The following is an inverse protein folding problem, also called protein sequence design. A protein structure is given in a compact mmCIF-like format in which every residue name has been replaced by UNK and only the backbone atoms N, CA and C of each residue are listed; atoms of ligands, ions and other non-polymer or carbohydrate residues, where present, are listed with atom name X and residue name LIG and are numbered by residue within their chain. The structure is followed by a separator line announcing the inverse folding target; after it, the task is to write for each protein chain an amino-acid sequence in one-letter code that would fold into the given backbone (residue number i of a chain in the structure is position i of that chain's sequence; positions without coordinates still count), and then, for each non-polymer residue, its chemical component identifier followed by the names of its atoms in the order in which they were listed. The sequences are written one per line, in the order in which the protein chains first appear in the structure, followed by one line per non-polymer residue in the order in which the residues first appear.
data_IF_007718675825
#
_entry.id   IF_007718675825
#
_cell.length_a   1.000
_cell.length_b   1.000
_cell.length_c   1.000
_cell.angle_alpha   90.00
_cell.angle_beta   90.00
_cell.angle_gamma   90.00
#
_symmetry.space_group_name_H-M   'P 1'
#
loop_
_entity.id
_entity.type
_entity.pdbx_description
1 polymer ?
#
# COMPACT_ATOMS: atom_id res chain seq x y z
N UNK A 1 2.68 8.71 -26.73
CA UNK A 1 2.34 7.47 -26.26
C UNK A 1 1.42 6.49 -27.26
N UNK A 2 1.67 5.55 -27.94
CA UNK A 2 0.86 4.76 -28.75
C UNK A 2 -0.72 4.52 -28.52
N UNK A 3 -1.59 4.52 -28.91
CA UNK A 3 -2.54 4.28 -29.26
C UNK A 3 -2.86 2.95 -28.48
N UNK A 4 -2.36 1.93 -28.79
CA UNK A 4 -2.59 0.15 -28.05
C UNK A 4 -1.96 0.54 -26.89
N UNK A 5 -0.97 1.09 -26.39
CA UNK A 5 -0.57 1.47 -24.93
C UNK A 5 -1.96 2.11 -23.89
N UNK A 6 -2.13 3.09 -24.58
CA UNK A 6 -3.95 3.56 -23.79
C UNK A 6 -4.65 2.96 -23.81
N UNK A 7 -4.82 2.16 -24.56
CA UNK A 7 -6.21 1.19 -24.24
C UNK A 7 -5.64 0.13 -23.23
N UNK A 8 -4.37 -0.53 -23.68
CA UNK A 8 -3.72 -1.40 -22.41
C UNK A 8 -4.06 -0.60 -21.00
N UNK A 9 -3.11 0.66 -20.67
CA UNK A 9 -3.55 1.19 -19.52
C UNK A 9 -4.91 1.24 -19.21
N UNK A 10 -5.65 1.90 -20.07
CA UNK A 10 -7.17 2.17 -19.61
C UNK A 10 -8.10 0.91 -18.94
N UNK A 11 -7.92 -0.41 -19.97
CA UNK A 11 -8.54 -1.65 -19.71
C UNK A 11 -7.91 -2.16 -18.43
N UNK A 12 -7.05 -2.22 -18.11
CA UNK A 12 -6.07 -2.72 -17.03
C UNK A 12 -6.21 -1.96 -15.71
N UNK A 13 -6.81 -0.80 -15.56
CA UNK A 13 -7.05 0.23 -14.34
C UNK A 13 -8.30 -0.38 -14.30
N UNK A 14 -9.40 -0.24 -15.08
CA UNK A 14 -10.95 -0.69 -15.32
C UNK A 14 -11.00 -1.81 -14.73
N UNK A 15 -10.55 -2.66 -14.91
CA UNK A 15 -10.29 -4.03 -14.39
C UNK A 15 -9.46 -4.13 -12.96
N UNK A 16 -8.50 -3.47 -12.76
CA UNK A 16 -7.91 -3.21 -11.30
C UNK A 16 -9.29 -3.07 -10.49
N UNK A 17 -9.69 -1.80 -10.61
CA UNK A 17 -11.00 -0.73 -9.95
C UNK A 17 -12.14 -1.87 -9.68
N UNK A 18 -12.52 -2.51 -10.89
CA UNK A 18 -13.16 -3.38 -10.29
C UNK A 18 -13.08 -5.29 -9.51
N UNK A 19 -11.73 -5.63 -9.71
CA UNK A 19 -11.06 -6.69 -8.64
C UNK A 19 -11.25 -6.15 -7.24
N UNK A 20 -10.74 -4.62 -7.34
CA UNK A 20 -10.37 -3.83 -5.85
C UNK A 20 -11.74 -3.93 -5.33
N UNK A 21 -13.24 -3.41 -6.17
CA UNK A 21 -14.55 -3.28 -5.48
C UNK A 21 -14.89 -4.61 -4.98
N UNK A 22 -14.85 -5.54 -5.73
CA UNK A 22 -15.05 -7.18 -5.41
C UNK A 22 -14.50 -7.69 -4.01
N UNK A 23 -13.41 -7.44 -4.01
CA UNK A 23 -12.19 -7.65 -2.90
C UNK A 23 -12.65 -6.59 -1.74
N UNK A 24 -13.03 -5.44 -1.57
CA UNK A 24 -13.64 -4.73 -0.48
C UNK A 24 -14.96 -5.55 0.12
N UNK A 25 -16.31 -5.34 -0.98
CA UNK A 25 -17.47 -6.65 -0.82
C UNK A 25 -17.20 -7.24 -0.14
N UNK A 26 -16.40 -8.46 -0.59
CA UNK A 26 -15.69 -9.27 0.12
C UNK A 26 -15.83 -9.62 1.64
N UNK A 27 -14.53 -8.41 1.32
CA UNK A 27 -14.09 -8.56 3.12
C UNK A 27 -15.16 -7.85 4.04
N UNK A 28 -16.00 -7.19 3.85
CA UNK A 28 -17.15 -6.63 4.34
C UNK A 28 -18.13 -7.27 5.09
N UNK A 29 -18.23 -7.72 6.35
CA UNK A 29 -19.51 -9.08 6.82
C UNK A 29 -20.58 -8.49 6.12
N UNK A 30 -21.26 -7.72 5.83
CA UNK A 30 -22.14 -7.23 5.46
C UNK A 30 -22.66 -6.74 3.89
N UNK A 31 -21.36 -7.23 3.07
CA UNK A 31 -20.90 -7.58 1.38
C UNK A 31 -21.45 -5.97 1.37
N UNK A 32 -21.47 -4.69 1.76
CA UNK A 32 -21.45 -3.51 1.31
C UNK A 32 -19.84 -3.07 0.85
N UNK A 33 -20.19 -2.22 0.17
CA UNK A 33 -18.82 -1.55 -0.47
C UNK A 33 -17.85 -0.72 0.58
N UNK A 34 -18.49 -0.08 1.19
CA UNK A 34 -18.22 0.94 2.22
C UNK A 34 -17.60 0.42 3.75
N UNK A 35 -16.58 0.36 3.96
CA UNK A 35 -16.60 -0.07 5.36
C UNK A 35 -16.59 0.89 6.94
N UNK A 36 -17.33 0.44 7.59
CA UNK A 36 -18.07 1.27 8.78
C UNK A 36 -17.31 1.15 9.46
N UNK A 37 -17.29 2.59 10.24
CA UNK A 37 -16.36 3.43 11.66
C UNK A 37 -17.29 3.84 12.34
N UNK A 38 -16.83 3.60 13.58
CA UNK A 38 -17.70 4.82 14.64
C UNK A 38 -17.04 5.93 14.70
N UNK A 39 -17.31 6.87 15.12
CA UNK A 39 -17.11 8.07 15.76
C UNK A 39 -15.67 8.18 16.49
N UNK A 40 -15.61 7.73 17.34
CA UNK A 40 -14.25 7.70 18.03
C UNK A 40 -12.96 7.09 17.37
N UNK A 41 -13.99 5.97 16.16
CA UNK A 41 -12.64 5.56 14.99
C UNK A 41 -12.47 6.55 13.72
N UNK A 42 -12.85 6.95 13.84
CA UNK A 42 -13.22 8.22 12.74
C UNK A 42 -12.25 9.22 13.49
N UNK A 43 -12.04 9.53 14.75
CA UNK A 43 -11.73 10.71 15.08
C UNK A 43 -9.99 10.21 15.30
N UNK A 44 -9.75 9.31 15.22
CA UNK A 44 -8.29 8.76 15.57
C UNK A 44 -7.63 8.11 14.18
N UNK A 45 -8.12 7.89 12.95
CA UNK A 45 -8.28 7.87 11.93
C UNK A 45 -7.53 8.97 11.16
N UNK A 46 -8.09 10.26 11.88
CA UNK A 46 -8.29 11.67 11.16
C UNK A 46 -6.74 12.16 11.79
N UNK A 47 -6.86 11.36 12.94
CA UNK A 47 -5.26 11.85 13.55
C UNK A 47 -3.88 11.02 12.44
N UNK A 48 -3.98 9.46 11.91
CA UNK A 48 -3.51 9.09 10.81
C UNK A 48 -3.41 9.51 9.79
N UNK A 49 -4.14 10.03 9.19
CA UNK A 49 -4.58 10.56 7.81
C UNK A 49 -3.62 11.90 8.18
N UNK A 50 -3.57 13.14 9.09
CA UNK A 50 -2.39 14.02 9.26
C UNK A 50 -0.99 13.62 9.36
N UNK A 51 -0.65 12.65 10.16
CA UNK A 51 0.28 11.81 10.40
C UNK A 51 1.36 11.25 8.74
N UNK A 52 0.05 10.68 8.09
CA UNK A 52 0.56 10.30 6.61
C UNK A 52 0.94 11.59 5.68
N UNK A 53 -0.32 12.47 5.43
CA UNK A 53 -0.24 14.03 4.91
C UNK A 53 0.86 14.38 5.07
N UNK A 54 1.68 14.75 6.37
CA UNK A 54 3.01 15.49 6.84
C UNK A 54 4.31 14.64 6.45
N UNK A 55 3.96 13.46 6.68
CA UNK A 55 4.87 12.03 6.07
C UNK A 55 5.25 12.45 4.29
N UNK A 56 4.50 12.55 3.72
CA UNK A 56 4.38 12.97 2.40
C UNK A 56 5.07 14.13 2.12
N UNK A 57 4.37 15.29 2.85
CA UNK A 57 4.81 16.82 2.65
C UNK A 57 6.41 16.99 3.04
N UNK A 58 6.98 16.39 4.14
CA UNK A 58 8.55 16.35 4.46
C UNK A 58 9.10 15.57 2.92
N UNK A 59 8.62 14.26 3.01
CA UNK A 59 8.92 13.45 1.66
C UNK A 59 9.11 14.62 0.45
N UNK A 60 8.40 14.98 0.29
CA UNK A 60 8.84 16.28 -1.33
C UNK A 60 9.35 17.40 -0.94
N UNK A 61 9.39 17.58 0.21
CA UNK A 61 10.21 18.58 0.25
C UNK A 61 11.65 17.87 0.33
N UNK A 62 11.98 17.08 1.01
CA UNK A 62 13.58 16.52 0.47
C UNK A 62 13.69 16.05 -0.57
N UNK A 63 12.52 15.46 -1.64
CA UNK A 63 12.74 15.70 -2.67
C UNK A 63 13.12 16.90 -3.93
N UNK A 64 12.64 17.97 -3.83
CA UNK A 64 12.77 19.08 -4.24
C UNK A 64 14.22 19.28 -3.89
N UNK A 65 15.30 18.95 -2.50
CA UNK A 65 16.34 19.19 -2.71
C UNK A 65 17.34 18.19 -3.42
N UNK A 66 16.63 17.11 -3.42
CA UNK A 66 17.27 15.92 -4.33
C UNK A 66 17.16 16.49 -5.98
N UNK A 67 16.25 17.20 -6.23
CA UNK A 67 16.35 17.38 -7.67
C UNK A 67 17.31 18.90 -7.79
N UNK A 68 16.93 19.80 -7.04
CA UNK A 68 18.05 20.52 -7.31
C UNK A 68 19.41 20.31 -7.19
N UNK A 69 19.71 19.43 -6.28
CA UNK A 69 21.32 18.87 -6.12
C UNK A 69 21.62 18.23 -7.34
N UNK A 70 21.12 17.97 -8.19
CA UNK A 70 20.61 17.18 -9.78
C UNK A 70 21.40 15.88 -9.05
N UNK A 71 20.77 15.12 -7.76
CA UNK A 71 21.04 13.69 -7.55
C UNK A 71 20.74 13.07 -8.74
N UNK A 72 21.34 11.82 -9.11
CA UNK A 72 20.89 10.96 -10.23
C UNK A 72 20.52 9.40 -9.25
N UNK A 73 19.31 9.33 -9.52
CA UNK A 73 18.66 8.10 -9.05
C UNK A 73 18.36 6.53 -9.71
N UNK A 74 18.60 5.80 -9.12
CA UNK A 74 18.64 4.21 -9.95
C UNK A 74 17.29 3.73 -10.45
N UNK A 75 16.26 5.00 -10.32
CA UNK A 75 14.97 4.57 -10.25
C UNK A 75 14.21 5.61 -11.41
N UNK A 76 12.89 5.39 -12.08
CA UNK A 76 12.29 6.63 -12.80
C UNK A 76 12.00 7.39 -12.03
N UNK A 77 11.37 9.03 -12.34
CA UNK A 77 11.36 9.68 -11.61
C UNK A 77 10.19 9.55 -11.20
N UNK A 78 8.96 8.98 -12.11
CA UNK A 78 7.77 8.69 -11.21
C UNK A 78 7.57 7.46 -10.03
N UNK A 79 8.26 6.98 -10.07
CA UNK A 79 8.65 5.89 -8.88
C UNK A 79 9.29 6.47 -7.62
N UNK A 80 9.84 7.62 -8.36
CA UNK A 80 9.94 8.70 -6.72
C UNK A 80 9.42 8.95 -6.12
N UNK A 81 8.34 9.49 -7.17
CA UNK A 81 7.23 10.35 -6.49
C UNK A 81 6.12 9.66 -5.61
N UNK A 82 5.90 8.58 -6.28
CA UNK A 82 4.84 7.42 -5.97
C UNK A 82 5.61 6.41 -4.82
N UNK A 83 6.98 6.77 -4.12
CA UNK A 83 7.51 6.12 -3.16
C UNK A 83 7.10 7.37 -1.86
N UNK A 84 6.76 8.19 -1.66
CA UNK A 84 6.10 9.12 -1.02
C UNK A 84 4.96 8.83 -0.53
N UNK A 85 4.45 8.92 -1.43
CA UNK A 85 2.74 8.14 -1.56
C UNK A 85 2.94 6.51 -0.79
N UNK A 86 3.72 6.34 -0.85
CA UNK A 86 3.91 4.64 -0.69
C UNK A 86 4.24 4.54 1.34
N UNK A 87 5.10 5.57 1.27
CA UNK A 87 5.51 5.65 2.78
C UNK A 87 4.14 6.48 3.98
N UNK A 88 3.60 7.41 3.14
CA UNK A 88 2.46 8.10 3.60
C UNK A 88 1.29 6.99 4.18
N UNK A 89 1.13 5.71 2.80
CA UNK A 89 0.08 4.82 3.65
C UNK A 89 0.97 3.83 4.49
N UNK A 90 1.87 3.60 4.29
CA UNK A 90 2.53 2.62 5.40
C UNK A 90 2.39 3.64 6.88
N UNK A 91 2.47 4.70 6.95
CA UNK A 91 2.66 5.28 7.70
C UNK A 91 0.98 5.61 8.70
N UNK A 92 0.36 5.38 8.05
CA UNK A 92 -1.43 5.66 8.14
C UNK A 92 -1.46 4.14 8.66
N UNK A 93 -1.26 3.11 8.25
CA UNK A 93 -1.82 1.70 8.64
C UNK A 93 -0.92 1.47 9.61
N UNK A 94 -0.22 1.89 9.77
CA UNK A 94 1.05 1.59 11.08
C UNK A 94 0.34 1.87 11.87
N UNK A 95 -0.14 3.21 12.02
CA UNK A 95 -0.75 4.17 13.07
C UNK A 95 -1.98 3.72 13.51
N UNK A 96 -2.81 3.44 12.34
CA UNK A 96 -4.01 2.52 12.49
C UNK A 96 -4.11 1.17 13.02
N UNK A 97 -3.25 0.31 12.82
CA UNK A 97 -3.26 -0.84 13.61
C UNK A 97 -2.82 -0.16 15.44
N UNK A 98 -1.87 0.09 15.17
CA UNK A 98 -0.97 0.39 16.55
C UNK A 98 -2.51 0.77 17.36
N UNK A 99 -3.47 1.41 17.01
CA UNK A 99 -4.57 1.96 17.76
C UNK A 99 -5.35 1.55 17.90
N UNK A 100 -5.37 0.44 17.16
CA UNK A 100 -6.89 -0.35 16.84
C UNK A 100 -7.49 -0.25 15.99
N UNK A 101 -7.70 0.69 15.34
CA UNK A 101 -8.72 1.50 13.90
C UNK A 101 -8.06 1.29 12.64
N UNK A 102 -7.57 -0.01 12.48
CA UNK A 102 -7.34 -0.39 11.48
C UNK A 102 -8.91 -1.05 10.61
N UNK A 103 -9.60 -2.29 11.52
CA UNK A 103 -10.56 -2.59 11.13
C UNK A 103 -11.65 -2.04 10.80
N UNK A 104 -12.52 -1.79 10.62
CA UNK A 104 -13.52 -1.29 10.38
C UNK A 104 -14.77 -2.36 10.97
N UNK A 105 -15.96 -1.62 11.50
CA UNK A 105 -17.22 -2.52 12.28
C UNK A 105 -17.27 -3.89 11.83
N UNK A 106 -17.51 -3.57 10.34
CA UNK A 106 -18.14 -4.71 9.03
C UNK A 106 -17.10 -5.41 8.29
N UNK A 107 -15.85 -5.04 8.85
CA UNK A 107 -14.34 -6.44 8.17
C UNK A 107 -14.72 -7.57 8.70
N UNK A 108 -14.08 -8.70 8.06
CA UNK A 108 -13.54 -9.37 9.35
C UNK A 108 -12.29 -9.66 8.58
N UNK A 109 -11.14 -8.97 9.86
CA UNK A 109 -9.70 -9.40 9.63
C UNK A 109 -9.26 -10.86 8.74
N UNK A 110 -9.78 -11.93 8.55
CA UNK A 110 -9.54 -13.40 8.40
C UNK A 110 -9.36 -12.68 6.32
N UNK A 111 -10.54 -12.62 6.12
CA UNK A 111 -10.65 -11.86 4.58
C UNK A 111 -9.81 -11.05 4.32
N UNK A 112 -9.17 -10.17 5.15
CA UNK A 112 -8.12 -9.36 4.70
C UNK A 112 -6.73 -9.92 4.45
N UNK A 113 -6.35 -10.79 5.68
CA UNK A 113 -5.57 -11.49 5.28
C UNK A 113 -5.47 -12.30 4.26
N UNK A 114 -6.65 -12.87 3.44
CA UNK A 114 -6.55 -13.50 2.40
C UNK A 114 -6.24 -12.59 1.09
N UNK A 115 -7.08 -11.23 1.66
CA UNK A 115 -6.77 -10.06 0.14
C UNK A 115 -5.23 -9.51 0.23
N UNK A 116 -4.62 -9.69 1.13
CA UNK A 116 -3.66 -9.38 1.25
C UNK A 116 -2.23 -10.14 0.37
N UNK A 117 -2.44 -11.75 0.79
CA UNK A 117 -2.06 -12.84 0.27
C UNK A 117 -2.47 -12.50 -1.34
N UNK A 118 -3.20 -12.55 -1.66
CA UNK A 118 -4.05 -12.27 -3.16
C UNK A 118 -2.81 -10.74 -3.93
N UNK A 119 -3.10 -10.14 -3.37
CA UNK A 119 -2.39 -8.65 -3.93
C UNK A 119 -1.15 -8.66 -4.22
N UNK A 120 -0.21 -9.76 -2.73
CA UNK A 120 1.59 -9.97 -2.95
C UNK A 120 1.43 -10.33 -4.21
N UNK A 121 0.80 -11.77 -4.63
CA UNK A 121 0.95 -12.35 -5.65
C UNK A 121 0.70 -11.99 -6.87
N UNK A 122 -0.31 -11.10 -7.12
CA UNK A 122 -0.57 -10.38 -8.36
C UNK A 122 0.74 -9.01 -8.52
N UNK A 123 1.23 -8.66 -7.59
CA UNK A 123 1.98 -7.81 -7.25
C UNK A 123 3.59 -8.42 -7.76
N UNK A 124 3.30 -10.12 -7.65
CA UNK A 124 5.15 -10.56 -7.77
C UNK A 124 4.95 -10.59 -9.99
N UNK A 125 3.77 -10.67 -10.16
CA UNK A 125 3.69 -11.28 -11.91
C UNK A 125 4.67 -10.32 -12.35
N UNK A 126 4.25 -8.37 -12.47
CA UNK A 126 4.53 -7.81 -13.04
C UNK A 126 6.63 -7.93 -12.86
N UNK A 127 6.77 -7.85 -12.09
CA UNK A 127 7.96 -8.48 -11.77
C UNK A 127 9.13 -9.51 -12.33
N UNK A 128 8.85 -10.66 -12.27
CA UNK A 128 9.04 -12.04 -12.18
C UNK A 128 9.71 -11.62 -13.97
N UNK A 129 8.69 -11.39 -14.85
CA UNK A 129 9.09 -11.97 -16.14
C UNK A 129 10.42 -10.56 -16.83
N UNK A 130 10.25 -9.26 -16.32
CA UNK A 130 11.20 -8.70 -16.65
C UNK A 130 12.82 -8.70 -15.80
N UNK A 131 12.37 -9.42 -14.17
CA UNK A 131 13.48 -9.94 -13.84
C UNK A 131 13.92 -11.19 -15.01
N UNK A 132 13.54 -12.37 -15.04
CA UNK A 132 14.02 -13.12 -15.42
C UNK A 132 15.18 -13.24 -16.73
N UNK A 133 14.08 -12.23 -18.03
CA UNK A 133 14.73 -11.72 -19.17
C UNK A 133 16.05 -10.80 -18.85
N UNK A 134 16.15 -9.85 -17.76
CA UNK A 134 17.12 -9.05 -17.57
C UNK A 134 16.70 -8.19 -18.12
N UNK A 135 15.49 -7.40 -18.29
CA UNK A 135 14.79 -6.10 -18.71
C UNK A 135 13.86 -5.24 -17.22
N UNK A 136 14.51 -5.74 -16.26
CA UNK A 136 14.48 -5.00 -14.78
C UNK A 136 14.49 -3.31 -15.40
N UNK A 137 15.84 -2.67 -15.88
CA UNK A 137 16.73 -1.56 -15.82
C UNK A 137 15.91 -1.13 -17.40
N UNK A 138 15.54 -0.02 -17.71
CA UNK A 138 15.66 0.51 -19.20
C UNK A 138 16.32 1.51 -18.92
N UNK A 139 17.09 1.51 -19.91
CA UNK A 139 18.16 3.05 -19.90
C UNK A 139 18.95 3.21 -18.53
N UNK A 140 19.31 2.18 -17.81
CA UNK A 140 19.94 1.89 -16.72
C UNK A 140 19.13 2.66 -15.62
N UNK A 141 17.60 2.34 -15.40
CA UNK A 141 16.95 3.05 -14.54
C UNK A 141 15.78 1.59 -14.14
N UNK A 142 15.62 1.66 -13.06
CA UNK A 142 14.08 0.93 -13.11
C UNK A 142 13.08 1.53 -13.27
N UNK A 143 12.01 1.01 -14.24
CA UNK A 143 10.98 1.39 -14.52
C UNK A 143 9.54 0.62 -14.11
N UNK A 144 8.80 0.34 -14.52
CA UNK A 144 7.09 0.08 -14.13
C UNK A 144 7.39 -0.83 -13.38
N UNK A 145 8.02 -2.05 -13.58
CA UNK A 145 8.20 -2.72 -12.36
C UNK A 145 8.60 -2.42 -10.60
N UNK A 146 9.28 -1.43 -10.76
CA UNK A 146 9.73 -0.27 -9.57
C UNK A 146 7.97 -0.29 -8.46
N UNK A 147 7.04 -0.02 -9.38
CA UNK A 147 5.78 0.18 -8.58
C UNK A 147 5.31 -1.00 -7.87
N UNK A 148 5.62 -1.97 -8.54
CA UNK A 148 4.69 -3.33 -7.63
C UNK A 148 5.95 -3.45 -6.60
N UNK A 149 7.32 -3.43 -6.58
CA UNK A 149 8.00 -3.81 -5.67
C UNK A 149 7.42 -2.71 -4.81
N UNK A 150 7.44 -1.64 -5.01
CA UNK A 150 6.89 -0.50 -3.85
C UNK A 150 5.67 -1.02 -2.87
N UNK A 151 4.87 -1.62 -3.88
CA UNK A 151 3.36 -2.12 -3.30
C UNK A 151 3.94 -3.26 -2.34
N UNK A 152 4.60 -4.30 -2.52
CA UNK A 152 4.83 -5.22 -2.37
C UNK A 152 5.43 -4.70 -0.68
N UNK A 153 6.17 -4.51 -0.83
CA UNK A 153 6.98 -3.52 0.36
C UNK A 153 5.90 -3.07 1.23
N UNK A 154 4.81 -2.12 0.94
CA UNK A 154 3.69 -1.87 1.89
C UNK A 154 3.10 -2.86 2.04
N UNK A 155 2.33 -4.14 1.29
CA UNK A 155 1.65 -5.10 1.44
C UNK A 155 2.83 -5.99 2.89
N UNK A 156 3.54 -6.22 2.79
CA UNK A 156 4.97 -6.73 4.03
C UNK A 156 4.67 -5.78 5.38
N UNK A 157 5.12 -4.59 4.99
CA UNK A 157 5.11 -4.04 6.24
C UNK A 157 3.75 -3.94 6.72
N UNK A 158 2.88 -3.35 6.34
CA UNK A 158 1.45 -3.62 6.91
C UNK A 158 1.25 -5.29 7.63
N UNK A 159 1.28 -6.17 6.57
CA UNK A 159 1.22 -7.33 7.62
C UNK A 159 1.82 -7.91 8.15
N UNK A 160 3.71 -7.78 8.70
CA UNK A 160 4.26 -7.76 9.78
C UNK A 160 3.83 -6.90 10.72
N UNK A 161 3.26 -5.58 10.77
CA UNK A 161 2.96 -4.92 11.75
C UNK A 161 1.48 -5.32 12.33
N UNK A 162 0.39 -6.13 11.69
CA UNK A 162 -0.64 -6.62 11.91
C UNK A 162 -0.21 -7.79 13.06
N UNK A 163 0.87 -8.57 12.39
CA UNK A 163 1.54 -9.95 13.19
C UNK A 163 2.20 -9.44 14.57
N UNK A 164 2.80 -8.55 14.39
CA UNK A 164 3.60 -8.09 15.58
C UNK A 164 2.37 -7.51 16.64
N UNK A 165 1.54 -7.00 15.62
CA UNK A 165 0.23 -6.37 17.22
C UNK A 165 -0.43 -7.52 17.75
N UNK A 166 -0.86 -8.67 16.73
CA UNK A 166 -1.23 -9.63 17.59
C UNK A 166 -0.56 -10.12 18.63
N UNK A 167 0.60 -10.43 18.34
CA UNK A 167 1.80 -11.01 19.30
C UNK A 167 1.73 -10.03 20.25
N UNK A 168 1.44 -8.82 20.56
CA UNK A 168 1.90 -8.23 21.54
C UNK A 168 0.87 -7.98 22.24
N UNK A 169 -0.55 -7.96 21.92
CA UNK A 169 -1.86 -8.01 22.43
C UNK A 169 -2.02 -9.69 23.00
N UNK A 170 -1.32 -10.91 22.63
CA UNK A 170 -2.04 -12.32 23.59
C UNK A 170 -0.94 -12.30 24.46
N UNK A 171 0.50 -11.54 24.46
CA UNK A 171 1.40 -11.41 25.68
C UNK A 171 0.74 -10.52 26.78
N UNK A 172 0.22 -9.67 26.73
CA UNK A 172 -0.39 -8.62 27.86
C UNK A 172 -1.41 -9.69 28.33
N UNK A 173 -2.52 -9.97 27.27
CA UNK A 173 -3.51 -11.01 28.02
C UNK A 173 -2.78 -12.46 28.79
N UNK A 174 -2.14 -12.71 28.29
CA UNK A 174 -1.20 -14.17 29.30
C UNK A 174 -0.40 -13.15 30.30
N UNK A 175 -0.27 -12.04 30.84
CA UNK A 175 0.66 -11.30 31.98
C UNK A 175 -0.56 -11.24 32.88
N UNK A 176 -1.70 -10.59 32.51
CA UNK A 176 -3.01 -10.29 32.86
C UNK A 176 -3.54 -11.89 33.86
N UNK A 177 -3.38 -12.98 33.25
CA UNK A 177 -4.02 -14.28 33.45
C UNK A 177 -3.03 -14.86 34.64
#
# INVERSE_FOLDING_TARGET
MNTAMIIGVASGLIVGLIIAGILLIVANTDKKLKTEYDERQKAVKHKGYMYAFYTVLVYQVLMVFVHLGKVEMPVEDFALDFTGVIIGCIVLCVYCIWKGVYWGLNNDPKRYYVIFAVVIVLNCFPIIGPAIHGTLTENGKIGLPMLNIMVLIMMLSVLITLVVRNIVDRNSTEEEE
#
